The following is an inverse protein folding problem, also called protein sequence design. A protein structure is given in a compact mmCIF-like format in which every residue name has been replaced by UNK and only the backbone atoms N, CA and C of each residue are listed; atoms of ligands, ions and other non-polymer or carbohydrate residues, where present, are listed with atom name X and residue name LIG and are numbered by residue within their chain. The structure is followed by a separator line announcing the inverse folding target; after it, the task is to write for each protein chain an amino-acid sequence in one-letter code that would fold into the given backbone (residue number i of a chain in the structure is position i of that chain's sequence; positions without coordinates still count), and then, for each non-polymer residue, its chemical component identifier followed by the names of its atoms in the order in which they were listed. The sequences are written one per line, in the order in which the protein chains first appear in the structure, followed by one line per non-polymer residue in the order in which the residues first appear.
data_IF_829210641490
#
_entry.id   IF_829210641490
#
_cell.length_a   1.000
_cell.length_b   1.000
_cell.length_c   1.000
_cell.angle_alpha   90.00
_cell.angle_beta   90.00
_cell.angle_gamma   90.00
#
_symmetry.space_group_name_H-M   'P 1'
#
loop_
_entity.id
_entity.type
_entity.pdbx_description
1 polymer ?
#
# COMPACT_ATOMS: atom_id res chain seq x y z
N UNK A 1 2.75 -13.96 -4.25
CA UNK A 1 2.94 -15.24 -3.47
C UNK A 1 4.09 -16.09 -2.76
N UNK A 2 4.69 -16.52 -4.08
CA UNK A 2 5.16 -17.82 -3.99
C UNK A 2 7.12 -16.51 -3.08
N UNK A 3 7.06 -15.34 -4.44
CA UNK A 3 8.24 -14.82 -3.47
C UNK A 3 8.52 -14.17 -2.29
N UNK A 4 7.35 -13.77 -2.26
CA UNK A 4 7.29 -13.08 -0.95
C UNK A 4 6.87 -14.21 1.05
N UNK A 5 6.99 -15.65 -0.04
CA UNK A 5 7.18 -16.74 0.71
C UNK A 5 8.47 -17.03 0.61
N UNK A 6 9.10 -16.85 -0.33
CA UNK A 6 10.09 -17.43 -0.22
C UNK A 6 11.42 -16.06 0.57
N UNK A 7 11.23 -15.28 0.13
CA UNK A 7 11.86 -13.90 0.72
C UNK A 7 11.45 -14.55 2.58
N UNK A 8 10.39 -14.40 2.57
CA UNK A 8 10.18 -14.64 4.62
C UNK A 8 11.20 -16.03 5.00
N UNK A 9 10.65 -16.82 4.17
CA UNK A 9 11.61 -18.52 3.89
C UNK A 9 13.25 -17.88 4.40
N UNK A 10 13.84 -17.40 3.86
CA UNK A 10 15.01 -16.84 4.23
C UNK A 10 15.18 -15.80 5.25
N UNK A 11 14.41 -15.34 6.12
CA UNK A 11 14.54 -14.35 6.99
C UNK A 11 14.40 -13.25 6.96
N UNK A 12 14.19 -12.49 5.37
CA UNK A 12 14.16 -11.45 4.90
C UNK A 12 13.25 -10.47 5.14
N UNK A 13 13.20 -8.70 5.52
CA UNK A 13 12.76 -7.89 5.62
C UNK A 13 12.08 -7.89 4.27
N UNK A 14 10.50 -7.40 4.51
CA UNK A 14 9.84 -7.34 2.79
C UNK A 14 8.64 -6.16 2.75
N UNK A 15 9.04 -5.32 1.73
CA UNK A 15 8.00 -4.15 1.34
C UNK A 15 7.02 -4.58 0.43
N UNK A 16 5.86 -4.20 0.23
CA UNK A 16 4.81 -4.75 -0.65
C UNK A 16 4.21 -3.87 -1.21
N UNK A 17 5.38 -2.92 -2.19
CA UNK A 17 4.75 -1.85 -3.14
C UNK A 17 3.89 -2.04 -4.11
N UNK A 18 2.59 -2.38 -3.60
CA UNK A 18 1.33 -2.97 -4.04
C UNK A 18 0.12 -1.54 -3.37
N UNK A 19 -0.49 -1.25 -4.57
CA UNK A 19 -1.49 -0.33 -3.79
C UNK A 19 -2.70 -0.89 -3.09
N UNK A 20 -2.64 -2.36 -3.24
CA UNK A 20 -3.11 -3.01 -2.04
C UNK A 20 -4.39 -2.56 -1.78
N UNK A 21 -5.74 -1.86 -2.31
CA UNK A 21 -6.98 -1.62 -2.56
C UNK A 21 -7.91 -1.57 -0.91
N UNK A 22 -7.99 -3.39 -1.32
CA UNK A 22 -9.48 -3.67 -0.41
C UNK A 22 -8.46 -4.60 0.85
N UNK A 23 -9.29 -4.79 2.09
CA UNK A 23 -9.11 -5.38 2.89
C UNK A 23 -9.04 -7.26 2.24
N UNK A 24 -9.38 -7.25 1.14
CA UNK A 24 -9.71 -8.93 0.31
C UNK A 24 -8.03 -9.05 -0.33
N UNK A 25 -7.82 -7.57 -0.94
CA UNK A 25 -6.40 -7.67 -1.88
C UNK A 25 -5.12 -7.87 -0.92
N UNK A 26 -5.31 -7.33 0.93
CA UNK A 26 -4.39 -7.80 1.57
C UNK A 26 -4.36 -9.07 2.29
N UNK A 27 -5.60 -9.07 2.59
CA UNK A 27 -5.86 -10.97 3.27
C UNK A 27 -4.53 -11.94 2.85
N UNK A 28 -4.35 -12.52 1.99
CA UNK A 28 -2.90 -13.46 1.49
C UNK A 28 -1.41 -13.27 1.83
N UNK A 29 -1.28 -11.55 1.48
CA UNK A 29 -0.13 -10.83 2.42
C UNK A 29 0.09 -11.60 3.88
N UNK A 30 -0.99 -10.72 4.73
CA UNK A 30 -1.15 -10.67 5.83
C UNK A 30 -1.43 -12.52 6.55
N UNK A 31 -2.41 -13.26 5.76
CA UNK A 31 -1.89 -14.97 6.22
C UNK A 31 -0.66 -15.15 6.18
N UNK A 32 -0.07 -14.76 5.25
CA UNK A 32 1.66 -15.65 4.88
C UNK A 32 2.29 -14.94 5.91
N UNK A 33 2.08 -13.70 6.10
CA UNK A 33 3.03 -13.16 7.03
C UNK A 33 3.04 -13.73 8.73
N UNK A 34 1.94 -14.23 8.73
CA UNK A 34 1.51 -14.88 10.13
C UNK A 34 2.18 -16.14 10.31
N UNK A 35 2.01 -16.82 8.97
CA UNK A 35 2.43 -18.76 8.93
C UNK A 35 3.66 -18.36 9.38
N UNK A 36 4.13 -17.49 9.01
CA UNK A 36 6.18 -16.89 9.52
C UNK A 36 6.42 -16.11 10.51
N UNK A 37 4.97 -15.70 11.55
CA UNK A 37 5.28 -14.80 12.47
C UNK A 37 5.88 -13.70 12.38
N UNK A 38 5.68 -13.17 11.58
CA UNK A 38 6.54 -11.85 10.82
C UNK A 38 5.83 -10.64 11.52
N UNK A 39 6.42 -9.91 12.21
CA UNK A 39 5.85 -8.41 12.25
C UNK A 39 5.34 -7.51 11.13
N UNK A 40 4.06 -7.17 11.05
CA UNK A 40 3.32 -6.98 10.26
C UNK A 40 3.18 -4.90 10.29
N UNK A 41 4.10 -4.36 9.78
CA UNK A 41 3.40 -2.96 9.54
C UNK A 41 2.51 -2.26 8.06
N UNK A 42 1.85 -1.62 8.44
CA UNK A 42 1.09 -1.37 7.23
C UNK A 42 1.44 0.59 7.76
N UNK A 43 1.63 0.99 5.99
CA UNK A 43 2.07 2.70 5.44
C UNK A 43 1.24 2.74 5.13
N UNK A 44 -0.18 3.67 5.33
CA UNK A 44 -1.38 4.17 4.73
C UNK A 44 -1.31 5.68 4.40
N UNK A 45 -1.49 5.41 2.95
CA UNK A 45 -2.07 7.02 2.96
C UNK A 45 -3.13 6.95 2.35
N UNK A 46 -3.65 7.92 3.24
CA UNK A 46 -5.28 8.76 2.88
C UNK A 46 -5.38 8.78 1.60
N UNK A 47 -6.52 9.27 1.09
CA UNK A 47 -6.81 9.42 -0.44
C UNK A 47 -6.37 10.62 -0.53
N UNK A 48 -5.94 11.21 -1.49
CA UNK A 48 -6.02 12.42 -1.85
C UNK A 48 -5.97 12.39 -3.28
N UNK A 49 -7.09 12.66 -3.80
CA UNK A 49 -7.78 12.54 -5.15
C UNK A 49 -6.74 13.31 -5.77
N UNK A 50 -7.58 14.66 -5.77
CA UNK A 50 -7.03 15.66 -6.48
C UNK A 50 -5.05 16.01 -6.76
N UNK A 51 -4.73 15.67 -5.49
CA UNK A 51 -3.11 15.74 -5.67
C UNK A 51 -2.49 14.52 -6.17
N UNK A 52 -3.32 12.90 -6.12
CA UNK A 52 -3.03 12.05 -7.28
C UNK A 52 -3.35 12.01 -8.47
N UNK A 53 -4.02 13.30 -8.58
CA UNK A 53 -4.48 13.17 -10.43
C UNK A 53 -3.18 14.59 -10.92
N UNK A 54 -3.04 15.58 -9.93
CA UNK A 54 -2.39 16.25 -10.19
C UNK A 54 -0.46 15.60 -10.42
N UNK A 55 -0.01 15.05 -9.20
CA UNK A 55 0.87 14.24 -9.69
C UNK A 55 0.92 13.24 -10.80
N UNK A 56 0.36 12.86 -10.98
CA UNK A 56 0.11 11.50 -12.40
C UNK A 56 0.11 12.72 -13.96
N UNK A 57 -0.70 14.29 -13.89
CA UNK A 57 -0.23 14.54 -15.00
C UNK A 57 1.10 14.99 -15.15
N UNK A 58 2.01 15.32 -13.95
CA UNK A 58 3.28 15.79 -14.16
C UNK A 58 4.40 14.15 -14.35
N UNK A 59 3.74 13.06 -14.53
CA UNK A 59 4.65 12.16 -15.01
C UNK A 59 4.85 11.94 -16.69
N UNK A 60 6.10 11.94 -16.62
CA UNK A 60 5.67 11.21 -18.62
C UNK A 60 4.82 10.81 -18.99
N UNK A 61 4.34 10.97 -20.04
CA UNK A 61 3.40 10.51 -20.61
C UNK A 61 2.84 8.76 -20.81
N UNK A 62 4.20 8.29 -21.13
CA UNK A 62 4.01 6.70 -21.00
C UNK A 62 4.14 5.84 -19.78
N UNK A 63 3.94 6.72 -18.50
CA UNK A 63 4.24 6.27 -17.30
C UNK A 63 2.50 6.55 -16.12
N UNK A 64 1.92 7.74 -17.14
CA UNK A 64 0.99 7.64 -16.54
C UNK A 64 0.07 6.70 -16.09
N UNK A 65 -0.74 6.79 -15.01
CA UNK A 65 -1.88 5.77 -14.73
C UNK A 65 -3.10 6.37 -15.29
N UNK A 66 -3.99 5.39 -16.40
CA UNK A 66 -5.28 6.08 -16.84
C UNK A 66 -6.17 6.58 -16.07
N UNK A 67 -7.27 7.60 -16.37
CA UNK A 67 -7.94 8.09 -15.18
C UNK A 67 -9.36 6.75 -14.54
N UNK A 68 -9.09 6.20 -15.68
CA UNK A 68 -10.24 4.79 -15.33
C UNK A 68 -9.32 4.11 -14.00
N UNK A 69 -8.21 3.55 -14.14
CA UNK A 69 -7.46 3.31 -13.38
C UNK A 69 -7.11 3.94 -11.99
N UNK A 70 -7.05 4.78 -11.85
CA UNK A 70 -7.13 5.55 -10.59
C UNK A 70 -8.09 5.48 -10.19
N UNK A 71 -9.43 5.58 -10.91
CA UNK A 71 -10.54 5.76 -10.04
C UNK A 71 -11.26 4.62 -9.50
N UNK A 72 -10.92 3.49 -10.35
CA UNK A 72 -11.33 2.34 -9.72
C UNK A 72 -10.20 1.77 -8.50
N UNK A 73 -9.39 1.87 -8.53
CA UNK A 73 -8.60 1.87 -7.49
C UNK A 73 -9.36 2.77 -6.25
N UNK A 74 -9.47 4.32 -6.36
CA UNK A 74 -9.76 5.12 -5.09
C UNK A 74 -11.27 4.23 -4.73
N UNK A 75 -12.11 3.91 -5.83
CA UNK A 75 -13.43 3.61 -5.50
C UNK A 75 -13.38 1.88 -4.56
N UNK A 76 -12.42 1.32 -4.11
CA UNK A 76 -12.14 0.09 -3.93
C UNK A 76 -11.19 0.48 -2.41
N UNK A 77 -10.85 1.75 -2.20
CA UNK A 77 -9.87 2.02 -1.70
C UNK A 77 -10.05 1.56 -0.13
N UNK A 78 -10.01 1.01 0.72
CA UNK A 78 -10.10 1.15 2.05
C UNK A 78 -9.15 0.79 2.81
N UNK A 79 -9.00 1.64 3.92
CA UNK A 79 -7.70 2.55 4.90
C UNK A 79 -7.76 0.89 5.80
N UNK A 80 -7.27 0.62 6.38
CA UNK A 80 -6.50 -0.71 7.67
C UNK A 80 -7.24 -0.80 8.88
N UNK A 81 -8.06 -1.84 8.81
CA UNK A 81 -9.21 -2.28 9.36
C UNK A 81 -8.53 -2.57 10.79
N UNK A 82 -9.04 -2.85 11.78
CA UNK A 82 -8.75 -3.53 12.88
C UNK A 82 -8.24 -4.76 12.96
N UNK A 83 -9.83 -5.69 12.30
CA UNK A 83 -9.64 -6.92 11.90
C UNK A 83 -8.41 -7.45 10.93
N UNK A 84 -7.73 -6.66 10.60
CA UNK A 84 -6.80 -7.27 9.22
C UNK A 84 -5.68 -7.13 10.44
N UNK A 85 -5.32 -7.03 12.24
CA UNK A 85 -4.52 -7.33 12.79
C UNK A 85 -2.69 -6.86 12.22
N UNK A 86 -2.85 -6.15 12.05
CA UNK A 86 -1.42 -5.44 12.19
C UNK A 86 -0.76 -4.85 13.49
N UNK A 87 0.46 -5.30 13.18
CA UNK A 87 1.58 -5.08 14.59
C UNK A 87 1.36 -3.79 14.85
N UNK A 88 1.37 -2.81 13.57
CA UNK A 88 1.56 -1.21 13.58
C UNK A 88 1.06 -0.80 12.39
N UNK A 89 0.24 0.35 12.44
CA UNK A 89 -0.16 1.37 11.69
C UNK A 89 0.38 2.78 11.45
N UNK A 90 0.65 2.97 10.81
CA UNK A 90 1.13 4.34 10.33
C UNK A 90 0.47 5.21 9.29
N UNK A 91 0.57 6.33 9.54
CA UNK A 91 -0.59 7.12 8.73
C UNK A 91 0.70 8.23 8.28
N UNK A 92 0.57 7.97 6.57
CA UNK A 92 1.63 8.43 5.59
C UNK A 92 0.50 10.23 4.89
N UNK A 93 1.78 11.23 5.03
CA UNK A 93 0.97 12.64 4.49
C UNK A 93 2.14 12.71 2.91
N UNK A 94 1.46 13.37 2.09
CA UNK A 94 2.77 14.24 1.86
C UNK A 94 3.24 15.56 2.28
N UNK A 95 4.37 16.04 1.97
CA UNK A 95 4.44 16.89 2.84
C UNK A 95 4.25 18.60 2.31
N UNK A 96 4.25 17.92 0.89
CA UNK A 96 4.28 19.62 0.12
C UNK A 96 5.27 19.69 -1.19
N UNK A 97 6.52 19.05 -0.24
CA UNK A 97 7.89 19.42 -1.34
C UNK A 97 8.67 17.79 -1.79
N UNK A 98 7.82 17.33 -1.60
CA UNK A 98 8.65 15.50 -2.11
C UNK A 98 8.83 14.73 -1.40
N UNK A 99 8.43 14.60 0.01
CA UNK A 99 8.89 14.49 1.07
C UNK A 99 7.32 13.72 1.49
N UNK A 100 7.61 12.67 2.88
CA UNK A 100 6.33 12.57 3.34
C UNK A 100 6.51 13.11 5.12
N UNK A 101 5.63 13.03 6.02
CA UNK A 101 5.39 12.88 7.15
C UNK A 101 4.79 11.36 7.38
N UNK A 102 5.22 10.94 8.38
CA UNK A 102 4.86 9.32 9.19
C UNK A 102 4.47 9.28 10.71
N UNK A 103 3.11 9.36 10.87
CA UNK A 103 2.13 9.41 12.19
C UNK A 103 1.88 8.01 12.35
#
# INVERSE_FOLDING_TARGET
MALLTELLTAQRNVAVDNTNPSIADRRGLLAIAREYGAHTVAYWFPPDRDGSVARNAARPPKTRVPDVGLYDTLKRLMGPHPAERFDAVYVVRFDGEGGFTVE
#
